data_IF_968048327107
#
_entry.id   IF_968048327107
#
_cell.length_a   1.000
_cell.length_b   1.000
_cell.length_c   1.000
_cell.angle_alpha   90.00
_cell.angle_beta   90.00
_cell.angle_gamma   90.00
#
_symmetry.space_group_name_H-M   'P 1'
#
loop_
_entity.id
_entity.type
_entity.pdbx_description
1 polymer ?
#
# COMPACT_ATOMS: atom_id res chain seq x y z
N UNK A 1 -11.96 -7.51 20.83
CA UNK A 1 -12.63 -8.44 19.33
C UNK A 1 -11.17 -8.92 18.89
N UNK A 2 -10.48 -10.01 18.84
CA UNK A 2 -9.50 -10.54 18.26
C UNK A 2 -9.62 -9.93 16.35
N UNK A 3 -8.45 -9.12 16.04
CA UNK A 3 -8.85 -9.25 14.37
C UNK A 3 -8.91 -10.06 13.62
N UNK A 4 -9.40 -10.21 12.92
CA UNK A 4 -9.61 -10.83 11.70
C UNK A 4 -8.49 -11.38 10.69
N UNK A 5 -7.68 -12.40 10.46
CA UNK A 5 -6.42 -12.38 9.65
C UNK A 5 -6.46 -11.63 8.36
N UNK A 6 -7.36 -11.71 7.81
CA UNK A 6 -7.19 -10.78 6.30
C UNK A 6 -7.10 -9.21 6.75
N UNK A 7 -7.38 -8.47 8.24
CA UNK A 7 -7.11 -7.44 8.31
C UNK A 7 -5.63 -6.57 8.93
N UNK A 8 -4.81 -8.21 8.98
CA UNK A 8 -3.28 -7.86 10.22
C UNK A 8 -2.72 -7.43 9.07
N UNK A 9 -2.15 -7.56 7.88
CA UNK A 9 -1.23 -7.12 6.62
C UNK A 9 -1.97 -5.24 6.51
N UNK A 10 -3.27 -5.48 6.43
CA UNK A 10 -3.93 -3.97 5.88
C UNK A 10 -3.83 -2.63 7.16
N UNK A 11 -3.48 -3.30 8.27
CA UNK A 11 -3.12 -2.69 9.24
C UNK A 11 -1.70 -2.41 9.65
N UNK A 12 -0.89 -3.31 9.17
CA UNK A 12 0.92 -3.56 9.25
C UNK A 12 0.99 -2.40 8.57
N UNK A 13 0.89 -1.86 7.09
CA UNK A 13 0.73 -1.38 5.96
C UNK A 13 0.18 0.26 7.07
N UNK A 14 -0.93 0.53 7.27
CA UNK A 14 -1.36 1.35 7.88
C UNK A 14 -0.32 1.87 8.68
N UNK A 15 0.12 1.29 9.48
CA UNK A 15 0.97 1.49 10.72
C UNK A 15 2.24 1.82 10.57
N UNK A 16 2.80 1.59 9.34
CA UNK A 16 3.91 1.63 8.88
C UNK A 16 4.17 3.20 7.69
N UNK A 17 2.96 3.29 7.10
CA UNK A 17 2.56 4.75 6.50
C UNK A 17 2.63 5.97 7.33
N UNK A 18 2.09 5.44 8.59
CA UNK A 18 2.37 6.44 10.18
C UNK A 18 0.68 7.87 9.55
N UNK A 19 0.94 8.41 9.85
CA UNK A 19 0.47 9.78 9.89
C UNK A 19 0.09 10.31 8.38
N UNK A 20 -0.65 10.98 7.96
CA UNK A 20 -1.14 11.21 6.68
C UNK A 20 -0.99 12.76 7.01
N UNK A 21 -1.52 13.33 8.06
CA UNK A 21 -1.69 14.75 8.07
C UNK A 21 0.44 15.73 8.34
N UNK A 22 0.88 14.28 9.01
CA UNK A 22 2.24 14.80 8.84
C UNK A 22 2.91 14.87 7.44
N UNK A 23 3.98 16.18 7.19
CA UNK A 23 3.83 16.38 5.54
C UNK A 23 5.18 15.53 5.89
N UNK A 24 5.96 15.18 6.59
CA UNK A 24 7.02 14.15 6.66
C UNK A 24 7.29 12.75 6.49
N UNK A 25 5.89 12.36 6.17
CA UNK A 25 5.10 11.08 5.85
C UNK A 25 5.46 10.78 4.45
N UNK A 26 6.06 9.62 3.99
CA UNK A 26 6.28 9.19 2.58
C UNK A 26 5.26 8.75 1.48
N UNK A 27 3.98 9.26 2.19
CA UNK A 27 2.68 9.64 1.74
C UNK A 27 1.61 10.08 2.19
N UNK A 28 1.94 11.33 2.72
CA UNK A 28 1.46 12.45 3.50
C UNK A 28 0.45 13.49 2.14
N UNK A 29 -0.84 13.56 2.95
CA UNK A 29 -1.55 14.15 1.84
C UNK A 29 -1.34 15.54 1.24
N UNK A 30 -0.36 16.11 1.82
CA UNK A 30 0.68 17.24 1.30
C UNK A 30 1.21 16.57 0.32
N UNK A 31 2.24 15.61 0.23
CA UNK A 31 2.80 15.09 -0.60
C UNK A 31 2.20 14.62 -2.03
N UNK A 32 0.69 14.14 -1.60
CA UNK A 32 0.37 13.58 -2.54
C UNK A 32 -0.28 14.20 -3.53
N UNK A 33 -0.67 15.25 -3.09
CA UNK A 33 -1.27 16.46 -3.30
C UNK A 33 -0.39 17.35 -4.03
N UNK A 34 0.90 17.58 -4.13
CA UNK A 34 2.12 18.15 -4.64
C UNK A 34 2.56 17.42 -6.00
N UNK A 35 2.48 16.13 -5.80
CA UNK A 35 2.89 15.28 -6.74
C UNK A 35 1.84 14.83 -7.44
N UNK A 36 0.10 14.89 -7.43
CA UNK A 36 -0.75 14.68 -8.40
C UNK A 36 -0.44 16.25 -9.31
N UNK A 37 -0.67 17.23 -8.53
CA UNK A 37 -0.11 18.88 -9.38
C UNK A 37 0.59 18.70 -10.12
N UNK A 38 1.97 18.18 -9.88
CA UNK A 38 3.00 18.63 -10.58
C UNK A 38 3.24 17.05 -11.72
N UNK A 39 1.67 16.41 -11.95
CA UNK A 39 2.03 14.84 -12.75
C UNK A 39 3.39 14.13 -12.75
N UNK A 40 4.11 14.25 -11.44
CA UNK A 40 5.00 13.80 -11.61
C UNK A 40 4.91 12.18 -11.54
N UNK A 41 5.76 11.30 -11.73
CA UNK A 41 5.36 10.02 -11.42
C UNK A 41 5.88 9.56 -9.83
N UNK A 42 5.67 8.74 -8.76
CA UNK A 42 5.17 8.51 -7.76
C UNK A 42 6.95 7.67 -7.18
N UNK A 43 8.01 7.79 -7.71
CA UNK A 43 9.06 7.09 -7.52
C UNK A 43 9.48 6.40 -6.36
N UNK A 44 9.38 7.59 -5.04
CA UNK A 44 9.64 7.52 -4.00
C UNK A 44 8.66 6.53 -3.00
N UNK A 45 7.50 6.56 -3.33
CA UNK A 45 6.39 6.22 -3.12
C UNK A 45 6.48 4.63 -3.03
N UNK A 46 6.58 4.08 -4.39
CA UNK A 46 6.62 3.07 -5.05
C UNK A 46 7.67 2.06 -4.52
N UNK A 47 9.01 3.09 -4.61
CA UNK A 47 10.43 2.48 -3.80
C UNK A 47 10.32 2.16 -2.53
N UNK A 48 9.26 2.70 -1.95
CA UNK A 48 9.15 2.83 -0.23
C UNK A 48 8.63 1.64 -0.10
N UNK A 49 7.52 1.34 -0.70
CA UNK A 49 6.87 0.15 -0.76
C UNK A 49 7.07 -1.25 -1.06
N UNK A 50 7.92 -1.44 -2.39
CA UNK A 50 8.86 -2.28 -2.70
C UNK A 50 10.20 -2.44 -1.44
N UNK A 51 10.53 -1.91 -0.80
CA UNK A 51 11.44 -1.69 0.04
C UNK A 51 10.31 -2.56 1.57
N UNK A 52 9.92 -2.46 1.91
CA UNK A 52 8.94 -2.86 2.64
C UNK A 52 7.88 -3.73 2.31
N UNK A 53 8.42 -4.25 1.72
CA UNK A 53 8.36 -6.18 0.22
C UNK A 53 6.87 -6.48 0.13
N UNK A 54 6.39 -5.36 0.06
CA UNK A 54 4.56 -5.15 -0.42
C UNK A 54 4.34 -6.38 -1.52
N UNK A 55 5.19 -6.21 -2.56
CA UNK A 55 5.20 -7.38 -3.72
C UNK A 55 5.26 -9.20 -3.21
N UNK A 56 5.29 -9.40 -1.75
CA UNK A 56 5.84 -10.61 -0.93
C UNK A 56 4.15 -10.92 -0.96
N UNK A 57 3.19 -10.58 -0.88
CA UNK A 57 2.27 -10.17 -0.46
C UNK A 57 0.77 -10.53 -2.07
N UNK A 58 1.90 -10.34 -3.37
CA UNK A 58 0.97 -10.91 -4.43
C UNK A 58 1.46 -12.08 -4.90
N UNK A 59 2.22 -13.13 -4.31
CA UNK A 59 2.75 -14.17 -4.17
C UNK A 59 2.29 -15.39 -3.77
N UNK A 60 1.77 -16.16 -4.06
CA UNK A 60 0.64 -17.26 -3.50
C UNK A 60 1.48 -18.20 -2.68
N UNK A 61 1.09 -18.70 -1.56
CA UNK A 61 2.26 -19.29 -0.46
C UNK A 61 3.33 -20.61 -0.87
N UNK A 62 2.26 -21.38 -2.21
CA UNK A 62 3.63 -22.19 -2.58
C UNK A 62 4.61 -22.03 -3.57
N UNK A 63 4.38 -21.15 -4.15
CA UNK A 63 5.34 -20.07 -4.81
C UNK A 63 6.54 -19.48 -3.94
N UNK A 64 6.23 -19.33 -2.73
CA UNK A 64 7.72 -18.93 -1.81
C UNK A 64 6.74 -17.31 -1.23
N UNK A 65 5.49 -16.66 -1.73
CA UNK A 65 5.56 -15.27 -1.52
C UNK A 65 4.16 -15.43 0.28
N UNK A 66 3.86 -14.90 0.07
CA UNK A 66 3.16 -14.23 1.51
C UNK A 66 1.24 -14.47 1.28
N UNK A 67 1.04 -14.74 0.06
CA UNK A 67 -0.43 -14.24 -0.57
C UNK A 67 -1.65 -15.25 0.28
N UNK A 68 -2.40 -15.23 0.73
CA UNK A 68 -3.05 -16.36 1.36
C UNK A 68 -4.50 -16.41 0.98
N UNK A 69 -5.65 -15.07 0.61
CA UNK A 69 -6.95 -14.91 0.57
C UNK A 69 -6.66 -13.29 -0.44
N UNK A 70 -7.95 -13.36 -1.04
CA UNK A 70 -8.58 -11.99 -1.60
C UNK A 70 -8.67 -10.96 -0.60
N UNK A 71 -9.33 -11.88 0.21
CA UNK A 71 -9.79 -10.36 1.28
C UNK A 71 -8.86 -9.74 2.09
N UNK A 72 -7.12 -10.36 2.12
CA UNK A 72 -6.21 -9.95 2.60
C UNK A 72 -5.82 -8.60 1.51
N UNK A 73 -6.09 -8.92 0.29
CA UNK A 73 -5.98 -8.37 -0.56
C UNK A 73 -7.20 -6.98 -0.94
N UNK A 74 -8.04 -7.24 -0.60
CA UNK A 74 -8.80 -5.91 -0.57
C UNK A 74 -8.73 -5.11 0.63
N UNK A 75 -8.02 -5.74 1.90
CA UNK A 75 -7.99 -4.96 3.05
C UNK A 75 -6.51 -3.89 3.00
N UNK A 76 -5.41 -4.56 2.38
CA UNK A 76 -4.37 -3.54 2.04
C UNK A 76 -4.40 -2.71 0.76
N UNK A 77 -5.36 -2.96 -0.50
CA UNK A 77 -5.77 -1.87 -0.98
C UNK A 77 -6.65 -0.95 -0.83
N UNK A 78 -7.26 -1.10 -0.06
CA UNK A 78 -8.29 0.11 0.26
C UNK A 78 -7.14 1.15 1.53
N UNK A 79 -6.00 0.71 2.24
CA UNK A 79 -4.96 1.53 2.48
C UNK A 79 -4.25 2.33 1.33
N UNK A 80 -4.00 1.78 0.66
CA UNK A 80 -3.43 2.57 -0.64
C UNK A 80 -4.03 3.40 -1.23
N UNK A 81 -5.57 3.20 -1.26
CA UNK A 81 -6.54 3.73 -2.23
C UNK A 81 -6.47 4.95 -1.35
N UNK A 82 -7.11 5.31 0.33
CA UNK A 82 -6.93 6.22 0.59
C UNK A 82 -6.04 7.04 0.87
N UNK A 83 -4.46 6.54 0.91
CA UNK A 83 -3.70 7.60 0.97
C UNK A 83 -3.00 8.09 -0.29
N UNK A 84 -3.51 7.46 -1.76
CA UNK A 84 -2.97 7.90 -2.99
C UNK A 84 -3.52 6.85 -3.88
N UNK A 85 -4.23 7.49 -4.57
CA UNK A 85 -5.72 6.63 -5.95
C UNK A 85 -4.38 5.99 -7.08
N UNK A 86 -3.49 6.42 -7.51
CA UNK A 86 -2.58 6.70 -8.15
C UNK A 86 -1.72 5.18 -7.67
N UNK A 87 -0.99 4.98 -6.92
CA UNK A 87 -0.25 4.31 -6.01
C UNK A 87 -1.39 3.14 -6.15
N UNK A 88 -2.73 3.14 -5.29
CA UNK A 88 -3.65 1.98 -5.64
C UNK A 88 -3.89 1.48 -6.50
N UNK A 89 -3.98 1.98 -7.90
CA UNK A 89 -4.34 1.75 -9.37
C UNK A 89 -2.60 0.95 -9.88
N UNK A 90 -1.39 1.49 -9.63
CA UNK A 90 -0.55 1.43 -10.15
C UNK A 90 -0.39 -0.03 -9.09
N UNK A 91 -0.39 -0.63 -7.85
CA UNK A 91 -0.39 -1.77 -7.33
C UNK A 91 -1.31 -2.93 -7.35
N UNK A 92 -2.28 -2.28 -7.89
CA UNK A 92 -3.71 -2.97 -8.21
C UNK A 92 -3.51 -3.90 -9.71
N UNK A 93 -2.95 -2.95 -10.62
CA UNK A 93 -2.91 -3.55 -11.94
C UNK A 93 -2.18 -4.64 -11.90
N UNK A 94 -0.87 -5.25 -11.18
CA UNK A 94 -0.01 -6.38 -10.71
C UNK A 94 -1.06 -7.45 -10.97
N UNK A 95 -1.62 -7.79 -10.43
CA UNK A 95 -2.90 -8.98 -10.39
C UNK A 95 -3.52 -9.32 -11.07
N UNK A 96 -3.74 -8.30 -12.60
CA UNK A 96 -4.12 -8.65 -13.52
C UNK A 96 -3.50 -9.28 -14.79
#
# INVERSE_FOLDING_TARGET
MDKLKQYWLAEELERALGDPENPDSTMSFKRVIEIDESEEFPHQEIEWLYNWKLQHHYIPVNCGGEFTSFEEFVAFVRVLCRRDQTIGIAFTTMFW
#
